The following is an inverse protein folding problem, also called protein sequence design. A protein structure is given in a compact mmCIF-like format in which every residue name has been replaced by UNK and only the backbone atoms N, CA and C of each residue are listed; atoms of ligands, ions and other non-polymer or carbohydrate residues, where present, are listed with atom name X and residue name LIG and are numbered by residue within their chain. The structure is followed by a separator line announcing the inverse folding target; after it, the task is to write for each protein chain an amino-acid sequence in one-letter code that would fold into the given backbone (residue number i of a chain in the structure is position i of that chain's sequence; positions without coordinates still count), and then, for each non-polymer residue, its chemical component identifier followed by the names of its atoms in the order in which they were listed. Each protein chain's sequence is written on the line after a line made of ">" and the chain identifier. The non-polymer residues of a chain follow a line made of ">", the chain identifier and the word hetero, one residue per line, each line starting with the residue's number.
data_IF_754481863575
#
_entry.id   IF_754481863575
#
_cell.length_a   1.000
_cell.length_b   1.000
_cell.length_c   1.000
_cell.angle_alpha   90.00
_cell.angle_beta   90.00
_cell.angle_gamma   90.00
#
_symmetry.space_group_name_H-M   'P 1'
#
loop_
_entity.id
_entity.type
_entity.pdbx_description
1 polymer ?
#
# COMPACT_ATOMS: atom_id res chain seq x y z
N UNK A 1 -9.56 3.82 -16.26
CA UNK A 1 -9.94 4.42 -14.54
C UNK A 1 -9.19 4.45 -13.72
N UNK A 2 -9.11 5.34 -13.62
CA UNK A 2 -7.91 6.13 -12.31
C UNK A 2 -8.64 6.18 -11.17
N UNK A 3 -8.40 4.69 -10.31
CA UNK A 3 -8.85 4.89 -9.16
C UNK A 3 -8.32 5.49 -7.89
N UNK A 4 -9.16 6.44 -8.04
CA UNK A 4 -8.39 7.45 -6.56
C UNK A 4 -9.55 7.43 -5.64
N UNK A 5 -8.62 7.00 -4.04
CA UNK A 5 -9.13 6.61 -2.66
C UNK A 5 -8.86 7.81 -2.06
N UNK A 6 -10.21 8.04 -1.00
CA UNK A 6 -9.40 9.36 -0.35
C UNK A 6 -9.25 8.61 1.39
N UNK A 7 -7.91 8.52 1.09
CA UNK A 7 -7.59 8.37 2.68
C UNK A 7 -7.04 8.55 3.75
N UNK A 8 -7.51 8.10 4.80
CA UNK A 8 -7.33 8.92 6.16
C UNK A 8 -6.64 7.96 7.26
N UNK A 9 -5.15 7.21 7.28
CA UNK A 9 -5.22 5.84 7.75
C UNK A 9 -3.88 6.73 8.78
N UNK A 10 -3.64 6.29 10.46
CA UNK A 10 -3.03 6.19 10.76
C UNK A 10 -2.88 4.45 11.63
N UNK A 11 -2.38 4.25 10.78
CA UNK A 11 -2.08 2.56 11.50
C UNK A 11 -0.34 2.08 11.87
N UNK A 12 0.01 1.35 12.97
CA UNK A 12 1.38 1.05 13.29
C UNK A 12 1.79 0.33 12.49
N UNK A 13 1.02 -0.66 11.54
CA UNK A 13 1.86 -1.55 10.54
C UNK A 13 1.25 -1.49 9.14
N UNK A 14 2.45 -2.01 8.00
CA UNK A 14 1.94 -1.49 6.81
C UNK A 14 0.82 -2.64 6.51
N UNK A 15 1.05 -3.84 6.67
CA UNK A 15 0.34 -5.32 6.15
C UNK A 15 -1.52 -4.28 6.35
N UNK A 16 -1.96 -3.86 7.87
CA UNK A 16 -3.16 -2.69 7.85
C UNK A 16 -3.61 -1.93 6.53
N UNK A 17 -2.72 -1.27 6.53
CA UNK A 17 -2.56 -0.39 5.18
C UNK A 17 -2.40 -0.85 4.03
N UNK A 18 -1.97 -1.89 3.81
CA UNK A 18 -2.13 -2.65 2.52
C UNK A 18 -3.71 -3.02 2.74
N UNK A 19 -4.08 -4.12 2.95
CA UNK A 19 -5.13 -4.96 3.39
C UNK A 19 -6.34 -3.49 3.07
N UNK A 20 -6.34 -2.43 3.83
CA UNK A 20 -7.22 -1.55 3.47
C UNK A 20 -7.17 -0.70 2.21
N UNK A 21 -6.33 -0.54 2.02
CA UNK A 21 -6.00 -0.09 -0.04
C UNK A 21 -6.38 -1.17 -0.66
N UNK A 22 -6.65 -2.47 -0.60
CA UNK A 22 -6.54 -3.54 -1.61
C UNK A 22 -8.60 -3.60 -1.22
N UNK A 23 -9.11 -3.19 -0.23
CA UNK A 23 -10.58 -2.94 -0.04
C UNK A 23 -10.73 -1.73 -0.58
N UNK A 24 -10.12 -0.60 -0.43
CA UNK A 24 -10.99 1.05 -1.07
C UNK A 24 -10.62 1.26 -2.67
N UNK A 25 -10.06 0.20 -3.31
CA UNK A 25 -9.80 0.27 -4.75
C UNK A 25 -10.16 -1.05 -5.40
N UNK A 26 -10.92 -2.23 -4.68
CA UNK A 26 -10.70 -3.37 -5.23
C UNK A 26 -9.25 -4.31 -5.90
N UNK A 27 -8.20 -3.37 -5.65
CA UNK A 27 -6.72 -4.32 -5.90
C UNK A 27 -6.20 -5.35 -5.47
N UNK A 28 -5.82 -6.26 -5.85
CA UNK A 28 -5.05 -7.19 -5.30
C UNK A 28 -3.48 -6.77 -4.79
N UNK A 29 -3.41 -6.85 -3.57
CA UNK A 29 -1.53 -6.32 -2.93
C UNK A 29 -1.41 -7.34 -2.65
N UNK A 30 0.17 -7.85 -3.34
CA UNK A 30 0.57 -9.01 -2.46
C UNK A 30 1.55 -8.59 -1.75
N UNK A 31 1.70 -9.15 -0.31
CA UNK A 31 2.92 -8.85 0.35
C UNK A 31 3.72 -9.97 1.01
N UNK A 32 5.24 -9.61 0.85
CA UNK A 32 6.03 -10.59 1.72
C UNK A 32 5.97 -10.15 3.20
N UNK A 33 5.10 -10.84 4.06
CA UNK A 33 4.57 -11.18 5.40
C UNK A 33 6.00 -11.42 6.02
N UNK A 34 7.08 -11.89 5.78
CA UNK A 34 8.38 -12.54 6.18
C UNK A 34 9.19 -10.86 6.63
N UNK A 35 9.00 -9.82 5.22
CA UNK A 35 9.68 -8.58 4.97
C UNK A 35 8.59 -7.46 5.67
N UNK A 36 7.45 -7.42 5.73
CA UNK A 36 6.34 -6.63 5.98
C UNK A 36 6.33 -6.52 7.28
N UNK A 37 5.76 -7.37 7.80
CA UNK A 37 5.47 -7.50 8.88
C UNK A 37 6.01 -6.42 10.10
N UNK A 38 7.32 -6.15 10.40
CA UNK A 38 8.10 -5.35 11.29
C UNK A 38 7.57 -4.01 10.62
N UNK A 39 7.46 -3.43 9.48
CA UNK A 39 7.37 -2.29 8.87
C UNK A 39 6.29 -1.55 9.73
N UNK A 40 6.49 -0.60 10.08
CA UNK A 40 5.50 0.51 9.81
C UNK A 40 4.88 1.10 9.09
N UNK A 41 3.95 1.80 8.38
CA UNK A 41 3.69 2.35 7.50
C UNK A 41 3.53 3.24 7.61
N UNK A 42 3.51 4.94 7.05
CA UNK A 42 3.35 6.19 6.72
C UNK A 42 2.19 6.36 6.74
N UNK A 43 1.72 7.05 7.03
CA UNK A 43 -0.10 7.94 7.18
C UNK A 43 -0.06 8.23 6.13
N UNK A 44 -0.85 7.19 5.01
CA UNK A 44 -1.31 8.10 3.56
C UNK A 44 -2.40 8.75 3.50
N UNK A 45 -2.70 9.98 2.88
CA UNK A 45 -3.68 10.63 2.99
C UNK A 45 -3.48 11.56 1.45
N UNK A 46 -5.24 11.93 1.24
CA UNK A 46 -5.39 12.26 0.09
C UNK A 46 -6.18 11.56 -1.07
N UNK A 47 -6.25 12.29 -2.10
CA UNK A 47 -6.70 11.75 -3.51
C UNK A 47 -5.18 10.90 -4.37
N UNK A 48 -5.10 9.87 -4.11
CA UNK A 48 -3.97 9.38 -5.00
C UNK A 48 -3.96 8.24 -5.86
N UNK A 49 -3.31 6.99 -6.41
CA UNK A 49 -2.88 6.23 -7.10
C UNK A 49 -3.25 4.89 -6.34
N UNK A 50 -3.28 4.03 -6.26
CA UNK A 50 -2.63 2.70 -5.12
C UNK A 50 -1.20 2.55 -4.95
N UNK A 51 -0.71 2.91 -6.08
CA UNK A 51 0.62 2.69 -6.06
C UNK A 51 1.67 3.80 -5.35
N UNK A 52 1.16 5.06 -5.60
CA UNK A 52 1.35 6.40 -4.62
C UNK A 52 1.69 6.12 -3.73
N UNK A 53 0.23 5.59 -2.85
CA UNK A 53 -0.43 5.24 -1.52
C UNK A 53 0.51 4.15 -0.98
N UNK A 54 0.52 3.51 -1.88
CA UNK A 54 1.79 2.07 -1.39
C UNK A 54 3.42 2.54 -1.33
N UNK A 55 3.73 3.13 -2.02
CA UNK A 55 5.20 4.31 -1.96
C UNK A 55 4.97 5.18 -0.84
N UNK A 56 4.14 5.68 -0.04
CA UNK A 56 3.63 7.15 0.38
C UNK A 56 3.97 5.65 1.43
N UNK A 57 3.44 4.84 1.80
CA UNK A 57 3.21 4.02 2.74
C UNK A 57 4.48 3.01 3.20
N UNK A 58 4.82 2.95 2.49
CA UNK A 58 6.84 2.58 2.58
C UNK A 58 7.53 3.53 2.76
N UNK A 59 7.56 4.77 2.48
CA UNK A 59 8.90 5.49 2.01
C UNK A 59 9.60 5.56 3.41
N UNK A 60 10.97 5.38 3.17
CA UNK A 60 12.18 4.80 3.92
C UNK A 60 11.57 3.55 4.77
N UNK A 61 11.22 2.48 4.23
CA UNK A 61 11.54 1.31 4.86
C UNK A 61 11.86 0.19 4.19
N UNK A 62 13.00 0.38 3.50
CA UNK A 62 13.79 -0.30 2.53
C UNK A 62 12.66 -0.93 1.73
N UNK A 63 11.60 -1.15 2.01
CA UNK A 63 10.56 -1.79 0.79
C UNK A 63 10.09 -0.90 -0.51
N UNK A 64 9.89 -1.69 -1.45
CA UNK A 64 9.16 -1.20 -2.68
C UNK A 64 8.36 -2.17 -3.54
N UNK A 65 7.92 -1.27 -4.40
CA UNK A 65 6.59 -1.90 -4.99
C UNK A 65 7.53 -2.73 -6.31
N UNK A 66 7.54 -3.56 -6.31
CA UNK A 66 8.18 -4.60 -7.13
C UNK A 66 7.73 -5.35 -8.54
N UNK A 67 6.46 -5.18 -8.83
CA UNK A 67 5.29 -5.79 -10.03
C UNK A 67 4.24 -4.94 -9.62
N UNK A 68 3.14 -4.37 -10.72
CA UNK A 68 2.46 -3.82 -11.00
C UNK A 68 1.78 -4.35 -12.18
N UNK A 69 0.47 -4.70 -12.29
CA UNK A 69 -0.62 -5.54 -13.09
C UNK A 69 -1.72 -4.98 -13.01
N UNK A 70 -3.30 -4.57 -14.24
CA UNK A 70 -4.31 -4.34 -13.77
C UNK A 70 -4.73 -3.75 -12.73
N UNK A 71 -4.55 -5.00 -12.16
CA UNK A 71 -5.72 -5.81 -10.86
C UNK A 71 -4.92 -5.98 -9.55
N UNK A 72 -3.38 -6.25 -9.90
CA UNK A 72 -2.45 -6.59 -8.41
C UNK A 72 -1.20 -5.32 -8.54
N UNK A 73 -0.83 -5.60 -7.30
CA UNK A 73 0.71 -4.82 -7.51
C UNK A 73 1.41 -5.52 -6.29
N UNK A 74 2.76 -5.89 -6.21
CA UNK A 74 3.65 -6.61 -5.70
C UNK A 74 4.54 -5.51 -4.61
N UNK A 75 4.53 -5.80 -3.24
CA UNK A 75 5.68 -4.79 -2.56
C UNK A 75 6.21 -6.27 -1.98
N UNK A 76 7.79 -5.94 -2.36
CA UNK A 76 8.86 -6.42 -1.47
C UNK A 76 10.10 -5.77 -1.41
#
# INVERSE_FOLDING_TARGET
>A
MLHHCELRYQFSRFDETAQQLAQGTGCFIRIDLSRTAPVRGNPVKGRMTIRDALCTALAGAGLKVTEQQADSITVR
#
